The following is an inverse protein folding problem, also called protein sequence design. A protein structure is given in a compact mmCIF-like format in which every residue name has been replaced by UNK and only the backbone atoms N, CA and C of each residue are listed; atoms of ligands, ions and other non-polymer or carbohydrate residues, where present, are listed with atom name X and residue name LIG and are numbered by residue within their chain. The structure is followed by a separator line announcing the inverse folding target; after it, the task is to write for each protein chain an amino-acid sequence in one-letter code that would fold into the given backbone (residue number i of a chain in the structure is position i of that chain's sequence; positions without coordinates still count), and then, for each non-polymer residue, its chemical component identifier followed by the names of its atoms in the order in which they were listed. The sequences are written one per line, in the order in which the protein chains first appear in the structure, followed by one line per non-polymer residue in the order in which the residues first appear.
data_IF_290493319843
#
_entry.id   IF_290493319843
#
_cell.length_a   1.000
_cell.length_b   1.000
_cell.length_c   1.000
_cell.angle_alpha   90.00
_cell.angle_beta   90.00
_cell.angle_gamma   90.00
#
_symmetry.space_group_name_H-M   'P 1'
#
loop_
_entity.id
_entity.type
_entity.pdbx_description
1 polymer ?
#
# COMPACT_ATOMS: atom_id res chain seq x y z
N UNK A 1 -18.05 7.85 -8.16
CA UNK A 1 -17.57 7.17 -6.99
C UNK A 1 -17.92 7.64 -6.00
N UNK A 2 -18.28 6.62 -4.70
CA UNK A 2 -18.50 7.15 -3.34
C UNK A 2 -17.34 6.93 -2.74
N UNK A 3 -17.37 8.27 -1.76
CA UNK A 3 -16.33 7.92 -0.90
C UNK A 3 -16.31 7.41 0.04
N UNK A 4 -15.28 6.01 0.63
CA UNK A 4 -14.80 4.96 1.55
C UNK A 4 -14.00 5.34 2.46
N UNK A 5 -14.40 4.92 3.85
CA UNK A 5 -13.07 5.46 4.60
C UNK A 5 -12.39 3.91 5.24
N UNK A 6 -11.75 3.77 4.98
CA UNK A 6 -10.79 2.34 5.34
C UNK A 6 -9.99 2.49 5.98
N UNK A 7 -9.53 1.74 7.19
CA UNK A 7 -8.35 0.76 7.88
C UNK A 7 -7.35 0.45 7.22
N UNK A 8 -6.29 0.57 6.72
CA UNK A 8 -5.16 -0.35 6.45
C UNK A 8 -4.64 -1.00 7.44
N UNK A 9 -4.49 -2.26 7.35
CA UNK A 9 -3.90 -3.39 8.14
C UNK A 9 -2.70 -3.92 7.80
N UNK A 10 -1.98 -3.95 6.12
CA UNK A 10 -0.86 -4.44 5.70
C UNK A 10 -0.49 -3.96 4.35
N UNK A 11 0.72 -3.94 4.62
CA UNK A 11 1.03 -3.25 2.88
C UNK A 11 2.15 -4.71 2.63
N UNK A 12 1.73 -4.84 1.11
CA UNK A 12 2.29 -5.74 0.71
C UNK A 12 3.82 -5.15 -0.36
N UNK A 13 3.61 -3.79 -0.63
CA UNK A 13 4.74 -3.39 -1.53
C UNK A 13 4.64 -1.62 -1.36
N UNK A 14 4.97 -1.29 -2.49
CA UNK A 14 5.07 0.04 -2.08
C UNK A 14 3.87 1.57 -2.88
N UNK A 15 2.81 -0.11 -3.42
CA UNK A 15 1.69 0.45 -4.36
C UNK A 15 0.55 -0.80 -3.70
N UNK A 16 0.68 -1.49 -3.25
CA UNK A 16 -0.26 -1.85 -2.68
C UNK A 16 -0.31 -2.08 -1.22
N UNK A 17 -1.80 -2.62 -0.78
CA UNK A 17 -2.05 -2.42 0.74
C UNK A 17 -3.18 -3.30 0.93
N UNK A 18 -3.46 -3.58 1.91
CA UNK A 18 -5.17 -4.39 2.54
C UNK A 18 -5.35 -3.59 3.42
N UNK A 19 -7.04 -3.52 3.65
CA UNK A 19 -7.82 -2.97 4.53
C UNK A 19 -8.32 -3.94 5.07
N UNK A 20 -8.85 -3.27 6.37
CA UNK A 20 -9.58 -3.72 7.16
C UNK A 20 -11.05 -4.91 6.82
N UNK A 21 -11.52 -4.28 5.95
CA UNK A 21 -12.51 -5.02 5.11
C UNK A 21 -11.93 -5.72 4.44
N UNK A 22 -10.37 -6.63 4.29
CA UNK A 22 -9.77 -7.42 3.65
C UNK A 22 -9.85 -7.34 1.83
N UNK A 23 -9.92 -6.04 1.56
CA UNK A 23 -10.06 -5.74 0.12
C UNK A 23 -8.63 -5.24 0.14
N UNK A 24 -7.75 -5.82 -0.95
CA UNK A 24 -6.73 -5.37 -1.53
C UNK A 24 -7.05 -4.35 -2.34
N UNK A 25 -6.11 -2.98 -2.14
CA UNK A 25 -6.18 -2.12 -3.04
C UNK A 25 -4.31 -1.67 -3.33
N UNK A 26 -4.80 -1.24 -4.70
CA UNK A 26 -3.76 -1.10 -5.53
C UNK A 26 -3.99 0.52 -5.72
N UNK A 27 -2.42 1.54 -5.59
CA UNK A 27 -2.58 2.77 -5.49
C UNK A 27 -2.61 3.36 -7.34
N UNK A 28 -3.43 3.97 -7.95
CA UNK A 28 -3.70 3.80 -9.38
C UNK A 28 -2.68 5.36 -10.01
N UNK A 29 -2.09 4.85 -10.89
CA UNK A 29 -1.31 5.67 -11.93
C UNK A 29 -0.05 5.54 -10.84
N UNK A 30 0.28 4.90 -9.99
CA UNK A 30 1.32 4.38 -9.52
C UNK A 30 2.28 3.60 -9.80
N UNK A 31 3.74 2.90 -10.09
CA UNK A 31 4.32 1.85 -10.26
C UNK A 31 5.45 1.69 -9.22
N UNK A 32 5.10 1.22 -8.18
CA UNK A 32 6.53 0.97 -7.19
C UNK A 32 7.95 -0.49 -7.82
N UNK A 33 8.26 -0.05 -7.33
CA UNK A 33 9.72 -1.40 -7.82
C UNK A 33 9.49 -2.61 -6.86
N UNK A 34 9.57 -3.56 -8.16
CA UNK A 34 8.80 -4.99 -7.51
C UNK A 34 10.29 -5.79 -6.76
N UNK A 35 9.57 -6.59 -6.19
CA UNK A 35 10.94 -7.58 -5.10
C UNK A 35 11.85 -7.54 -5.54
N UNK A 36 12.50 -7.18 -6.73
CA UNK A 36 13.99 -8.03 -7.58
C UNK A 36 14.30 -6.52 -7.81
N UNK A 37 13.45 -4.93 -7.60
CA UNK A 37 13.94 -4.08 -8.25
C UNK A 37 14.83 -3.22 -6.98
N UNK A 38 15.66 -2.27 -7.40
CA UNK A 38 16.35 -1.29 -6.64
C UNK A 38 14.94 -0.37 -5.78
N UNK A 39 15.57 -0.41 -4.28
CA UNK A 39 14.50 0.20 -3.96
C UNK A 39 12.83 -0.57 -3.09
N UNK A 40 12.52 -1.25 -3.39
CA UNK A 40 11.49 -2.02 -3.07
C UNK A 40 11.39 -2.19 -1.44
N UNK A 41 12.62 -2.25 -0.91
CA UNK A 41 11.99 -2.55 0.68
C UNK A 41 11.84 -0.61 1.26
N UNK A 42 12.76 0.21 0.41
CA UNK A 42 12.20 1.56 0.69
C UNK A 42 10.92 1.66 0.68
N UNK A 43 10.32 1.63 -0.84
CA UNK A 43 9.31 2.30 -0.86
C UNK A 43 8.24 1.57 -0.50
N UNK A 44 8.15 0.59 0.22
CA UNK A 44 7.22 -0.57 1.19
C UNK A 44 7.17 -0.17 2.57
N UNK A 45 8.25 0.54 3.52
CA UNK A 45 8.34 0.96 4.26
C UNK A 45 8.24 2.45 4.43
N UNK A 46 8.52 3.20 3.13
CA UNK A 46 7.36 4.65 3.31
C UNK A 46 5.92 4.59 3.11
N UNK A 47 5.25 3.44 2.49
CA UNK A 47 3.69 3.10 2.59
C UNK A 47 3.47 3.34 3.82
N UNK A 48 4.37 1.89 4.51
CA UNK A 48 3.89 1.58 6.18
C UNK A 48 3.85 2.40 6.71
N UNK A 49 4.78 3.38 6.68
CA UNK A 49 4.89 4.45 7.96
C UNK A 49 3.53 6.00 7.77
N UNK A 50 3.60 6.05 6.41
CA UNK A 50 2.15 6.65 6.13
C UNK A 50 0.80 6.23 5.97
N UNK A 51 0.53 4.77 6.49
CA UNK A 51 -0.51 4.32 6.45
C UNK A 51 -1.12 3.12 6.87
N UNK A 52 0.00 2.42 7.38
CA UNK A 52 -0.51 1.54 8.30
C UNK A 52 -0.89 1.65 9.58
N UNK A 53 -2.28 1.50 10.20
CA UNK A 53 -2.88 1.44 11.53
C UNK A 53 -3.31 2.69 11.33
N UNK A 54 -3.98 3.56 9.96
CA UNK A 54 -4.41 5.08 10.33
C UNK A 54 -5.72 4.98 9.75
#
# INVERSE_FOLDING_TARGET
MARVSAVCEYVQDGDTFRTAGKNWIRLANVRAPDKNEPEFLKAKSILEKLILDR
#
